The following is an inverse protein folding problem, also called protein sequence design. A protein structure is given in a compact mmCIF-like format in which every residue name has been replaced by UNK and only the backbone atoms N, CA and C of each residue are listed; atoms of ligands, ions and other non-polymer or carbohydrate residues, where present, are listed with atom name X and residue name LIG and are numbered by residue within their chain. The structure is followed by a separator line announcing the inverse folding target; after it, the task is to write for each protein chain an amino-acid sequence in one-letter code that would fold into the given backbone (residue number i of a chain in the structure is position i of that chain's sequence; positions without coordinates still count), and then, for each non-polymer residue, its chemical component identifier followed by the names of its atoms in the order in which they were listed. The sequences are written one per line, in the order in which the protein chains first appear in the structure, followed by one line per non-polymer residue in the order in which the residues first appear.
data_IF_096485567135
#
_entry.id   IF_096485567135
#
_cell.length_a   1.000
_cell.length_b   1.000
_cell.length_c   1.000
_cell.angle_alpha   90.00
_cell.angle_beta   90.00
_cell.angle_gamma   90.00
#
_symmetry.space_group_name_H-M   'P 1'
#
loop_
_entity.id
_entity.type
_entity.pdbx_description
1 polymer ?
#
# COMPACT_ATOMS: atom_id res chain seq x y z
N UNK A 1 -13.78 10.38 45.21
CA UNK A 1 -13.33 11.14 44.03
C UNK A 1 -12.26 10.30 43.43
N UNK A 2 -11.59 9.48 44.04
CA UNK A 2 -10.26 8.83 43.18
C UNK A 2 -10.99 7.51 42.78
N UNK A 3 -12.31 6.88 42.95
CA UNK A 3 -12.91 5.71 42.04
C UNK A 3 -13.25 6.36 40.28
N UNK A 4 -13.36 7.79 40.19
CA UNK A 4 -13.10 8.52 38.98
C UNK A 4 -12.17 8.44 38.31
N UNK A 5 -11.22 8.87 39.09
CA UNK A 5 -9.68 9.43 38.57
C UNK A 5 -9.07 7.82 38.09
N UNK A 6 -9.06 6.91 39.16
CA UNK A 6 -9.14 5.10 38.46
C UNK A 6 -9.79 5.15 36.76
N UNK A 7 -11.03 4.97 36.60
CA UNK A 7 -11.65 5.13 35.67
C UNK A 7 -11.04 5.50 34.64
N UNK A 8 -11.04 7.07 34.90
CA UNK A 8 -10.40 8.04 33.72
C UNK A 8 -9.09 7.60 32.96
N UNK A 9 -7.97 7.18 33.69
CA UNK A 9 -6.74 6.24 33.85
C UNK A 9 -7.08 5.22 32.84
N UNK A 10 -7.43 4.71 33.34
CA UNK A 10 -8.20 2.88 32.23
C UNK A 10 -8.60 3.70 30.99
N UNK A 11 -9.23 4.45 30.93
CA UNK A 11 -9.91 4.85 30.01
C UNK A 11 -9.12 5.85 28.52
N UNK A 12 -7.75 6.63 28.69
CA UNK A 12 -6.87 7.01 28.68
C UNK A 12 -5.91 6.15 27.52
N UNK A 13 -5.51 4.77 29.06
CA UNK A 13 -4.41 4.03 28.63
C UNK A 13 -5.09 3.11 27.43
N UNK A 14 -6.90 2.73 27.50
CA UNK A 14 -6.63 1.88 26.43
C UNK A 14 -6.95 2.75 25.13
N UNK A 15 -6.78 3.46 24.98
CA UNK A 15 -6.79 4.84 23.80
C UNK A 15 -5.31 4.70 22.89
N UNK A 16 -3.99 4.19 23.85
CA UNK A 16 -2.64 4.38 23.14
C UNK A 16 -2.57 3.15 22.04
N UNK A 17 -3.09 3.67 20.70
CA UNK A 17 -3.13 2.95 19.36
C UNK A 17 -1.26 2.99 19.51
N UNK A 18 -0.95 1.78 19.23
CA UNK A 18 0.56 1.35 19.33
C UNK A 18 1.01 1.51 17.63
N UNK A 19 1.30 2.12 16.98
CA UNK A 19 1.34 2.70 15.93
C UNK A 19 2.92 1.35 15.62
N UNK A 20 2.46 0.59 15.21
CA UNK A 20 4.59 -0.13 14.67
C UNK A 20 4.80 0.92 13.77
N UNK A 21 5.92 0.38 13.57
CA UNK A 21 7.08 1.53 13.23
C UNK A 21 6.87 0.27 11.19
N UNK A 22 7.41 1.57 10.72
CA UNK A 22 7.51 1.25 9.05
C UNK A 22 8.07 0.15 8.71
N UNK A 23 9.15 -0.52 9.55
CA UNK A 23 9.81 -1.58 9.84
C UNK A 23 8.80 -2.96 10.29
N UNK A 24 8.23 -2.96 11.02
CA UNK A 24 7.44 -3.71 11.85
C UNK A 24 6.18 -4.13 11.09
N UNK A 25 5.50 -2.66 10.07
CA UNK A 25 4.63 -3.48 9.33
C UNK A 25 4.60 -3.48 7.95
N UNK A 26 5.86 -3.56 7.62
CA UNK A 26 6.63 -4.20 6.64
C UNK A 26 7.10 -5.12 6.50
N UNK A 27 7.54 -5.92 7.99
CA UNK A 27 7.56 -7.46 8.34
C UNK A 27 6.26 -7.76 8.63
N UNK A 28 5.43 -7.58 9.05
CA UNK A 28 4.13 -8.09 8.80
C UNK A 28 2.94 -8.17 7.86
N UNK A 29 3.57 -7.22 6.49
CA UNK A 29 3.43 -7.19 5.21
C UNK A 29 3.69 -8.47 4.70
N UNK A 30 5.04 -8.71 4.89
CA UNK A 30 5.89 -9.80 4.16
C UNK A 30 5.15 -11.26 4.79
N UNK A 31 5.10 -11.31 6.08
CA UNK A 31 4.41 -12.65 6.73
C UNK A 31 2.53 -12.91 5.95
N UNK A 32 1.76 -11.89 5.85
CA UNK A 32 0.57 -11.95 5.50
C UNK A 32 0.36 -12.26 4.09
N UNK A 33 0.97 -11.60 3.00
CA UNK A 33 1.52 -12.32 1.60
C UNK A 33 2.30 -12.85 1.55
N UNK A 34 2.92 -13.41 1.96
CA UNK A 34 3.90 -14.38 1.76
C UNK A 34 5.34 -13.98 0.78
N UNK A 35 5.29 -13.05 1.32
CA UNK A 35 6.78 -11.81 0.29
C UNK A 35 7.89 -12.51 0.29
N UNK A 36 8.48 -12.79 -0.38
CA UNK A 36 10.24 -13.02 -0.61
C UNK A 36 10.83 -12.33 -1.74
N UNK A 37 11.95 -11.63 -1.49
CA UNK A 37 12.74 -10.93 -2.10
C UNK A 37 14.07 -11.76 -2.50
N UNK A 38 14.40 -11.47 -3.49
CA UNK A 38 15.52 -12.11 -4.17
C UNK A 38 17.30 -11.46 -4.08
N UNK A 39 16.97 -10.35 -3.65
CA UNK A 39 18.54 -9.19 -3.03
C UNK A 39 17.94 -8.12 -2.26
N UNK A 40 18.87 -7.93 -1.12
CA UNK A 40 18.49 -6.79 -0.28
C UNK A 40 18.16 -5.66 -0.83
N UNK A 41 18.85 -5.59 -2.29
CA UNK A 41 18.58 -4.34 -2.89
C UNK A 41 16.54 -4.01 -3.43
N UNK A 42 16.75 -5.58 -4.05
CA UNK A 42 15.06 -5.16 -4.34
C UNK A 42 14.38 -5.39 -2.84
N UNK A 43 14.66 -5.58 -1.76
CA UNK A 43 13.75 -5.28 -0.70
C UNK A 43 13.68 -4.51 0.17
N UNK A 44 15.21 -3.85 -0.08
CA UNK A 44 14.69 -2.09 0.45
C UNK A 44 13.82 -1.26 -0.88
N UNK A 45 14.28 -1.48 -1.95
CA UNK A 45 13.11 -0.90 -2.94
C UNK A 45 11.78 -1.03 -2.91
N UNK A 46 11.49 -2.43 -2.65
CA UNK A 46 9.78 -2.92 -1.97
C UNK A 46 9.35 -2.06 -0.93
N UNK A 47 10.28 -2.04 0.51
CA UNK A 47 9.97 -1.37 1.36
C UNK A 47 9.90 0.01 1.30
N UNK A 48 10.19 0.51 -0.22
CA UNK A 48 10.43 2.11 -0.13
C UNK A 48 8.69 2.53 -0.59
N UNK A 49 8.85 1.50 -1.67
CA UNK A 49 7.48 1.27 -2.55
C UNK A 49 6.24 0.97 -1.24
N UNK A 50 5.98 -0.13 -0.26
CA UNK A 50 5.18 -0.35 0.65
C UNK A 50 4.74 0.92 1.50
N UNK A 51 6.31 1.59 2.67
CA UNK A 51 5.84 2.92 2.45
C UNK A 51 5.04 3.65 2.46
N UNK A 52 5.44 4.32 1.18
CA UNK A 52 4.47 5.39 0.19
C UNK A 52 3.06 4.98 0.00
N UNK A 53 2.91 3.52 0.11
CA UNK A 53 1.37 3.08 -0.30
C UNK A 53 0.90 3.31 1.54
N UNK A 54 0.98 2.85 2.45
CA UNK A 54 1.06 2.95 3.51
C UNK A 54 0.32 4.52 4.23
N UNK A 55 1.57 5.53 3.66
CA UNK A 55 1.26 6.61 4.14
C UNK A 55 -0.17 7.39 3.20
N UNK A 56 -0.17 6.63 2.06
CA UNK A 56 -1.24 7.35 1.31
C UNK A 56 -2.34 6.25 2.01
N UNK A 57 -2.74 5.31 2.47
CA UNK A 57 -3.76 4.79 3.06
C UNK A 57 -4.23 5.45 4.32
N UNK A 58 -2.91 5.77 4.84
CA UNK A 58 -2.98 6.94 6.16
C UNK A 58 -3.74 8.42 5.97
N UNK A 59 -3.29 8.99 5.12
CA UNK A 59 -3.98 10.29 4.80
C UNK A 59 -5.11 9.78 3.93
N UNK A 60 -5.33 8.90 3.15
CA UNK A 60 -6.62 8.51 2.55
C UNK A 60 -7.78 8.61 4.05
N UNK A 61 -7.77 7.54 4.66
CA UNK A 61 -8.58 7.04 5.60
C UNK A 61 -8.59 8.30 6.98
N UNK A 62 -7.80 8.84 6.72
CA UNK A 62 -8.18 10.13 7.54
C UNK A 62 -8.85 11.06 7.09
N UNK A 63 -9.17 11.31 5.89
CA UNK A 63 -10.19 12.22 5.25
C UNK A 63 -11.48 11.21 4.70
N UNK A 64 -11.39 9.74 5.40
CA UNK A 64 -12.42 8.59 5.19
C UNK A 64 -13.14 9.58 6.71
N UNK A 65 -12.30 9.30 7.85
CA UNK A 65 -12.63 9.38 9.30
C UNK A 65 -13.77 11.35 9.78
N UNK A 66 -12.90 11.84 8.52
CA UNK A 66 -13.61 13.47 8.85
C UNK A 66 -15.22 13.42 7.57
N UNK A 67 -15.42 12.17 7.08
CA UNK A 67 -16.65 12.09 6.05
C UNK A 67 -15.98 12.45 4.67
N UNK A 68 -14.75 12.62 4.22
CA UNK A 68 -14.40 13.61 3.30
C UNK A 68 -14.47 12.76 2.26
N UNK A 69 -14.31 11.18 2.54
CA UNK A 69 -14.00 10.60 1.55
C UNK A 69 -15.23 9.38 1.69
N UNK A 70 -15.76 8.36 1.47
CA UNK A 70 -17.31 7.52 1.44
C UNK A 70 -16.33 5.90 1.55
N UNK A 71 -15.46 5.86 1.42
CA UNK A 71 -14.60 4.78 1.22
C UNK A 71 -12.94 4.82 2.10
N UNK A 72 -12.28 3.21 2.95
CA UNK A 72 -11.23 3.08 3.19
C UNK A 72 -10.68 2.89 2.32
N UNK A 73 -9.40 2.55 2.84
CA UNK A 73 -8.48 1.69 2.09
C UNK A 73 -7.47 1.05 3.14
N UNK A 74 -6.91 -0.04 2.50
CA UNK A 74 -6.40 -0.98 3.44
C UNK A 74 -5.06 -1.85 2.47
N UNK A 75 -3.83 -2.42 3.12
CA UNK A 75 -2.74 -3.08 2.83
C UNK A 75 -3.66 -4.33 1.85
N UNK A 76 -3.10 -4.45 0.78
CA UNK A 76 -3.36 -5.87 0.39
C UNK A 76 -1.82 -6.19 -0.31
N UNK A 77 -2.47 -7.13 -1.25
CA UNK A 77 -1.11 -7.53 -1.77
C UNK A 77 0.08 -6.64 -2.79
N UNK A 78 -0.86 -5.78 -3.07
CA UNK A 78 -0.26 -4.83 -4.52
C UNK A 78 0.47 -3.78 -3.90
N UNK A 79 0.75 -3.88 -2.53
CA UNK A 79 1.23 -2.25 -1.61
C UNK A 79 2.60 -2.31 -1.81
N UNK A 80 3.01 -3.12 -2.28
CA UNK A 80 4.79 -2.98 -2.55
C UNK A 80 4.94 -2.68 -4.50
N UNK A 81 3.99 -2.59 -5.60
CA UNK A 81 4.50 -2.35 -6.46
C UNK A 81 3.82 -0.88 -6.80
N UNK A 82 4.67 -0.44 -7.86
CA UNK A 82 4.65 0.83 -8.14
C UNK A 82 3.19 0.48 -9.49
N UNK A 83 2.39 1.85 -9.30
CA UNK A 83 1.33 1.69 -10.49
C UNK A 83 1.65 1.30 -11.72
N UNK A 84 2.94 1.24 -12.28
CA UNK A 84 3.22 0.86 -13.77
C UNK A 84 3.49 -0.32 -13.44
N UNK A 85 4.14 -1.14 -12.70
CA UNK A 85 4.42 -2.54 -12.21
C UNK A 85 3.10 -3.05 -11.86
N UNK A 86 2.04 -2.86 -11.44
CA UNK A 86 0.46 -3.07 -11.34
C UNK A 86 -0.06 -3.42 -12.70
N UNK A 87 0.25 -2.55 -13.42
CA UNK A 87 -0.15 -2.26 -15.00
C UNK A 87 0.44 -3.43 -15.94
N UNK A 88 1.88 -3.11 -15.66
CA UNK A 88 2.61 -4.47 -16.32
C UNK A 88 2.07 -5.71 -15.93
N UNK A 89 1.81 -6.33 -15.15
CA UNK A 89 2.09 -7.95 -14.33
C UNK A 89 0.67 -7.78 -14.47
N UNK A 90 -0.70 -7.06 -14.18
CA UNK A 90 -2.18 -7.23 -13.77
C UNK A 90 -2.79 -6.92 -14.75
N UNK A 91 -2.26 -5.54 -15.91
CA UNK A 91 -3.15 -5.82 -16.79
C UNK A 91 -3.13 -5.65 -18.74
N UNK A 92 -3.58 -5.67 -19.39
CA UNK A 92 -3.33 -6.08 -20.63
C UNK A 92 -2.87 -4.56 -21.58
N UNK A 93 -2.19 -3.57 -20.48
CA UNK A 93 -2.28 -2.53 -20.55
C UNK A 93 -0.87 -2.35 -22.11
N UNK A 94 0.28 -2.95 -21.50
CA UNK A 94 1.29 -3.70 -22.45
C UNK A 94 1.39 -4.18 -24.22
N UNK A 95 0.13 -5.55 -23.77
CA UNK A 95 -0.16 -5.99 -24.68
C UNK A 95 -1.07 -5.32 -25.78
N UNK A 96 -1.66 -4.23 -25.92
CA UNK A 96 -2.58 -3.52 -26.79
C UNK A 96 -1.57 -2.67 -26.82
N UNK A 97 -0.30 -1.70 -26.37
CA UNK A 97 0.26 -1.00 -26.70
C UNK A 97 1.47 -2.13 -27.79
N UNK A 98 1.64 -3.02 -27.54
CA UNK A 98 2.81 -3.46 -28.66
C UNK A 98 1.74 -3.75 -29.69
N UNK A 99 0.61 -3.96 -29.64
CA UNK A 99 -0.05 -4.52 -30.88
C UNK A 99 -0.77 -3.19 -31.73
N UNK A 100 -0.52 -2.07 -31.07
CA UNK A 100 -0.99 -0.92 -31.78
C UNK A 100 0.52 -0.39 -32.63
N UNK A 101 1.42 -0.79 -31.65
CA UNK A 101 3.36 -0.71 -32.68
C UNK A 101 2.90 -1.40 -33.97
N UNK A 102 3.09 -2.25 -33.72
CA UNK A 102 3.08 -3.78 -34.98
C UNK A 102 1.90 -3.35 -36.34
N UNK A 103 0.57 -2.91 -35.56
CA UNK A 103 -0.33 -2.07 -36.88
C UNK A 103 -0.14 -1.06 -37.52
N UNK A 104 0.83 -0.09 -36.22
CA UNK A 104 1.33 1.38 -37.54
C UNK A 104 2.69 0.54 -38.13
N UNK A 105 4.01 -0.34 -37.97
CA UNK A 105 4.37 -0.68 -38.65
C UNK A 105 4.56 -1.75 -39.92
N UNK A 106 3.17 -2.20 -39.66
CA UNK A 106 2.46 -3.08 -40.83
C UNK A 106 1.76 -1.86 -42.09
N UNK A 107 1.53 -0.41 -41.80
CA UNK A 107 0.89 0.23 -42.15
C UNK A 107 1.64 0.88 -42.73
N UNK A 108 3.28 1.17 -42.41
CA UNK A 108 4.12 1.96 -43.21
C UNK A 108 5.57 1.14 -43.93
N UNK A 109 4.85 0.00 -44.43
CA UNK A 109 6.11 -0.81 -45.18
C UNK A 109 5.33 -1.14 -46.37
N UNK A 110 3.95 -0.88 -46.62
CA UNK A 110 3.33 -1.09 -47.32
C UNK A 110 3.01 0.04 -49.10
#
# INVERSE_FOLDING_TARGET
MFKYFLLFVIAVALAADTYLSDDEEFEKFKKDFNRNYATPNEEQRRKGIFVNTLNKIKEHNAKFEKGEISYSLGINQFADLTHEEFQSRYTMKNWVEQRGKLAQKTATHN
#
